data_IF_364196601208
#
_entry.id   IF_364196601208
#
_cell.length_a   1.000
_cell.length_b   1.000
_cell.length_c   1.000
_cell.angle_alpha   90.00
_cell.angle_beta   90.00
_cell.angle_gamma   90.00
#
_symmetry.space_group_name_H-M   'P 1'
#
loop_
_entity.id
_entity.type
_entity.pdbx_description
1 polymer ?
#
# COMPACT_ATOMS: atom_id res chain seq x y z
N UNK A 1 -65.67 -15.29 3.92
CA UNK A 1 -66.66 -15.44 5.13
C UNK A 1 -65.39 -15.59 5.93
N UNK A 2 -65.40 -15.15 7.49
CA UNK A 2 -64.76 -15.15 8.48
C UNK A 2 -63.44 -14.73 8.85
N UNK A 3 -63.68 -13.26 9.73
CA UNK A 3 -62.43 -13.06 10.12
C UNK A 3 -62.27 -13.58 11.53
N UNK A 4 -60.97 -13.45 12.22
CA UNK A 4 -60.62 -13.49 13.34
C UNK A 4 -59.09 -12.84 13.88
N UNK A 5 -59.10 -11.71 13.95
CA UNK A 5 -59.06 -11.24 15.62
C UNK A 5 -57.75 -11.19 15.67
N UNK A 6 -57.09 -10.43 16.58
CA UNK A 6 -55.93 -9.68 16.97
C UNK A 6 -55.87 -10.37 18.32
N UNK A 7 -54.44 -11.02 18.23
CA UNK A 7 -53.97 -10.84 19.87
C UNK A 7 -52.28 -9.72 20.07
N UNK A 8 -52.49 -8.80 20.80
CA UNK A 8 -51.08 -8.09 21.15
C UNK A 8 -50.96 -8.80 22.71
N UNK A 9 -49.65 -9.11 23.16
CA UNK A 9 -49.27 -9.35 24.75
C UNK A 9 -48.63 -7.96 25.02
N UNK A 10 -49.25 -7.37 25.96
CA UNK A 10 -48.35 -6.72 27.40
C UNK A 10 -47.21 -6.73 27.60
N UNK A 11 -46.36 -5.54 27.71
CA UNK A 11 -45.60 -5.02 28.69
C UNK A 11 -45.52 -5.34 29.80
N UNK A 12 -44.30 -6.24 30.25
CA UNK A 12 -43.79 -6.35 32.01
C UNK A 12 -42.19 -6.35 31.61
N UNK A 13 -41.87 -4.85 32.74
CA UNK A 13 -41.49 -5.36 34.09
C UNK A 13 -39.59 -4.57 34.03
N UNK A 14 -39.28 -3.82 34.37
CA UNK A 14 -37.84 -3.85 34.71
C UNK A 14 -37.88 -3.70 35.97
N UNK A 15 -36.74 -4.29 36.41
CA UNK A 15 -36.15 -4.39 37.79
C UNK A 15 -34.67 -3.16 37.92
N UNK A 16 -34.71 -2.77 38.83
CA UNK A 16 -33.63 -1.45 38.81
C UNK A 16 -32.51 -1.98 39.70
N UNK A 17 -31.81 -1.61 39.21
CA UNK A 17 -29.94 -1.10 40.08
C UNK A 17 -29.54 -2.09 40.75
N UNK A 18 -28.16 -2.80 40.48
CA UNK A 18 -27.34 -2.45 41.57
C UNK A 18 -26.13 -2.47 41.05
N UNK A 19 -25.46 -1.72 42.16
CA UNK A 19 -23.96 -0.84 42.26
C UNK A 19 -23.22 -1.76 41.95
N UNK A 20 -22.01 -1.33 41.82
CA UNK A 20 -20.30 -1.28 42.18
C UNK A 20 -19.63 -2.57 40.86
N UNK A 21 -18.85 -1.63 40.37
CA UNK A 21 -17.46 -2.53 39.93
C UNK A 21 -17.02 -1.95 39.00
N UNK A 22 -15.79 -1.07 39.77
CA UNK A 22 -14.90 -0.90 38.68
C UNK A 22 -13.87 -1.41 37.87
N UNK A 23 -14.11 -1.69 36.80
CA UNK A 23 -12.86 -2.08 35.93
C UNK A 23 -12.08 -1.33 35.23
N UNK A 24 -10.86 -1.19 35.70
CA UNK A 24 -9.73 -0.82 35.87
C UNK A 24 -9.52 -0.55 34.00
N UNK A 25 -9.57 0.27 33.27
CA UNK A 25 -9.42 0.53 31.91
C UNK A 25 -7.88 0.53 31.89
N UNK A 26 -7.26 -0.80 31.13
CA UNK A 26 -6.02 -0.51 30.68
C UNK A 26 -5.80 0.08 29.41
N UNK A 27 -5.63 1.61 29.56
CA UNK A 27 -5.21 2.33 28.23
C UNK A 27 -3.90 1.85 28.14
N UNK A 28 -3.69 1.00 26.86
CA UNK A 28 -2.85 0.58 25.85
C UNK A 28 -1.99 1.59 25.11
N UNK A 29 -0.92 2.05 26.24
CA UNK A 29 -0.45 3.38 25.46
C UNK A 29 0.18 3.03 23.82
N UNK A 30 -0.26 3.37 23.18
CA UNK A 30 0.30 3.69 21.65
C UNK A 30 1.32 4.38 21.81
N UNK A 31 2.66 3.85 22.00
CA UNK A 31 4.00 4.55 21.43
C UNK A 31 3.67 5.44 19.85
N UNK A 32 3.72 6.58 19.95
CA UNK A 32 3.58 7.58 18.96
C UNK A 32 5.19 7.08 17.89
N UNK A 33 5.11 7.04 16.77
CA UNK A 33 6.16 7.10 15.91
C UNK A 33 6.22 8.19 15.81
N UNK A 34 7.32 8.77 16.40
CA UNK A 34 8.36 10.44 16.13
C UNK A 34 8.61 10.32 15.02
N UNK A 35 7.57 10.43 14.11
CA UNK A 35 7.78 11.15 12.55
C UNK A 35 8.87 12.51 12.66
N UNK A 36 10.08 13.00 12.32
CA UNK A 36 10.48 13.76 12.03
C UNK A 36 9.71 14.30 10.96
N UNK A 37 9.55 15.62 11.00
CA UNK A 37 8.67 16.24 10.01
C UNK A 37 9.26 16.63 8.77
N UNK A 38 8.26 17.01 7.81
CA UNK A 38 9.02 17.64 5.96
C UNK A 38 10.12 18.84 6.53
N UNK A 39 11.20 18.42 6.15
CA UNK A 39 12.15 19.63 6.14
C UNK A 39 12.43 19.79 4.24
N UNK A 40 11.38 21.00 4.44
CA UNK A 40 11.71 21.66 2.73
C UNK A 40 12.47 22.43 3.04
N UNK A 41 13.47 21.82 2.59
CA UNK A 41 14.44 22.68 2.25
C UNK A 41 15.47 21.85 0.99
N UNK A 42 15.39 22.42 -0.51
CA UNK A 42 16.21 22.61 -1.24
C UNK A 42 16.93 21.10 -1.61
N UNK A 43 16.42 20.22 -0.82
CA UNK A 43 16.42 18.64 -1.12
C UNK A 43 15.42 17.57 -2.02
N UNK A 44 15.88 17.25 -2.77
CA UNK A 44 14.45 16.38 -3.35
C UNK A 44 13.75 15.79 -2.56
N UNK A 45 12.79 14.92 -3.01
CA UNK A 45 11.46 14.25 -2.76
C UNK A 45 11.68 13.26 -1.45
N UNK A 46 12.55 13.20 -0.61
CA UNK A 46 12.91 11.68 -0.20
C UNK A 46 11.90 11.50 1.26
N UNK A 47 11.82 10.73 2.06
CA UNK A 47 11.80 10.29 2.82
C UNK A 47 12.37 9.04 3.11
N UNK A 48 12.60 9.12 4.75
CA UNK A 48 13.10 7.38 5.97
C UNK A 48 11.86 7.44 6.61
N UNK A 49 11.86 5.82 6.84
CA UNK A 49 10.84 5.22 7.52
C UNK A 49 10.83 4.03 8.21
N UNK A 50 11.32 4.26 9.34
CA UNK A 50 11.55 3.16 10.36
C UNK A 50 10.20 2.29 11.42
N UNK A 51 9.88 1.28 10.72
CA UNK A 51 8.49 0.38 11.43
C UNK A 51 8.83 -0.67 12.20
N UNK A 52 8.87 -0.74 13.70
CA UNK A 52 9.23 -2.00 14.36
C UNK A 52 7.90 -2.18 15.02
N UNK A 53 7.55 -3.82 14.73
CA UNK A 53 6.24 -4.90 15.57
C UNK A 53 7.41 -5.60 16.10
N UNK A 54 6.57 -6.62 17.05
CA UNK A 54 6.81 -7.77 17.43
C UNK A 54 7.22 -8.90 15.93
N UNK A 55 6.86 -8.73 15.11
CA UNK A 55 6.78 -9.76 14.35
C UNK A 55 7.64 -8.82 13.17
N UNK A 56 8.07 -7.69 12.61
CA UNK A 56 8.77 -6.96 11.68
C UNK A 56 9.98 -6.30 12.69
N UNK A 57 10.89 -5.40 11.79
CA UNK A 57 11.92 -4.32 11.88
C UNK A 57 12.08 -3.94 10.65
N UNK A 58 11.24 -2.59 10.06
CA UNK A 58 11.69 -2.49 8.50
C UNK A 58 12.09 -0.64 8.92
N UNK A 59 13.25 -0.95 7.95
CA UNK A 59 13.65 0.45 7.34
C UNK A 59 13.83 0.60 6.25
N UNK A 60 13.09 2.00 5.68
CA UNK A 60 13.05 2.44 4.02
C UNK A 60 13.37 4.31 3.82
N UNK A 61 14.35 3.92 3.01
CA UNK A 61 14.71 5.13 2.30
C UNK A 61 14.57 5.31 1.27
N UNK A 62 13.29 6.55 0.90
CA UNK A 62 13.25 6.72 -0.51
C UNK A 62 13.62 8.11 -1.07
N UNK A 63 14.05 8.23 -2.38
CA UNK A 63 14.32 8.99 -3.16
C UNK A 63 13.11 8.95 -4.45
N UNK A 64 11.75 9.73 -4.79
CA UNK A 64 11.10 10.36 -5.86
C UNK A 64 12.10 10.52 -7.23
N UNK A 65 12.49 11.29 -6.76
CA UNK A 65 13.51 11.80 -7.88
C UNK A 65 15.27 11.14 -8.04
N UNK A 66 14.77 10.19 -8.17
CA UNK A 66 16.16 9.38 -8.59
C UNK A 66 16.23 8.76 -9.49
N UNK A 67 17.36 7.35 -9.49
CA UNK A 67 17.94 7.09 -10.88
C UNK A 67 17.65 5.66 -11.10
N UNK A 68 16.78 5.06 -10.20
CA UNK A 68 16.96 4.03 -10.16
C UNK A 68 17.70 2.61 -9.56
N UNK A 69 18.31 3.36 -8.38
CA UNK A 69 19.60 3.00 -7.45
C UNK A 69 18.80 1.82 -6.82
N UNK A 70 19.20 0.97 -6.47
CA UNK A 70 18.29 0.14 -5.32
C UNK A 70 19.16 -0.61 -4.54
N UNK A 71 18.98 -0.82 -3.18
CA UNK A 71 19.61 -1.47 -2.36
C UNK A 71 18.87 -2.41 -1.29
N UNK A 72 18.35 -3.74 -1.82
CA UNK A 72 16.98 -4.04 -1.28
C UNK A 72 17.02 -5.55 -0.32
N UNK A 73 16.97 -5.75 0.76
CA UNK A 73 16.85 -7.33 1.87
C UNK A 73 15.57 -7.03 2.51
N UNK A 74 14.73 -7.55 2.10
CA UNK A 74 13.58 -8.24 2.82
C UNK A 74 13.73 -9.50 3.69
N UNK A 75 14.59 -10.61 2.99
CA UNK A 75 14.39 -11.65 3.31
C UNK A 75 13.40 -12.24 2.98
N UNK A 76 12.90 -11.96 1.63
CA UNK A 76 11.99 -12.46 0.88
C UNK A 76 12.41 -12.50 -0.19
N UNK A 77 13.19 -13.52 -1.29
CA UNK A 77 13.89 -12.99 -2.59
C UNK A 77 12.81 -12.92 -3.19
N UNK A 78 11.54 -13.82 -3.67
CA UNK A 78 11.13 -13.17 -4.68
C UNK A 78 10.43 -11.41 -4.69
N UNK A 79 10.19 -10.79 -3.41
CA UNK A 79 9.71 -9.79 -2.92
C UNK A 79 10.75 -8.58 -3.59
N UNK A 80 11.85 -8.93 -2.78
CA UNK A 80 13.56 -8.68 -3.60
C UNK A 80 13.19 -7.61 -4.84
N UNK A 81 13.31 -9.68 -5.61
CA UNK A 81 13.47 -9.42 -7.23
C UNK A 81 12.42 -8.36 -7.95
N UNK A 82 11.08 -8.35 -7.43
CA UNK A 82 10.04 -7.26 -7.51
C UNK A 82 10.39 -6.08 -7.16
N UNK A 83 10.40 -5.42 -5.83
CA UNK A 83 11.10 -4.02 -5.44
C UNK A 83 12.44 -3.68 -6.35
N UNK A 84 13.22 -4.75 -6.94
CA UNK A 84 14.37 -3.59 -7.88
C UNK A 84 14.03 -3.58 -8.54
N UNK A 85 12.94 -4.39 -9.49
CA UNK A 85 12.09 -3.92 -10.59
C UNK A 85 11.78 -2.89 -10.86
N UNK A 86 10.82 -3.01 -9.76
CA UNK A 86 10.07 -1.15 -9.52
C UNK A 86 10.76 0.16 -8.94
N UNK A 87 12.16 -0.50 -8.69
CA UNK A 87 12.93 0.58 -7.99
C UNK A 87 13.16 1.23 -9.48
N UNK A 88 13.96 -0.11 -10.25
CA UNK A 88 14.96 0.60 -12.04
C UNK A 88 13.91 1.13 -12.69
N UNK A 89 12.32 0.28 -12.53
CA UNK A 89 11.37 1.08 -13.93
C UNK A 89 10.80 2.08 -13.55
N UNK A 90 10.81 2.65 -12.30
CA UNK A 90 10.32 3.96 -11.47
C UNK A 90 11.15 4.72 -11.70
N UNK A 91 12.55 4.69 -11.68
CA UNK A 91 13.56 6.04 -11.66
C UNK A 91 13.89 6.07 -9.91
N UNK A 92 13.36 5.55 -9.06
CA UNK A 92 12.95 5.58 -8.08
C UNK A 92 14.95 5.33 -7.41
N UNK A 93 15.29 6.24 -6.30
CA UNK A 93 16.21 5.69 -5.85
C UNK A 93 15.50 4.67 -4.22
N UNK A 94 16.22 3.95 -3.92
CA UNK A 94 15.19 3.02 -2.89
C UNK A 94 16.25 2.09 -2.43
N UNK A 95 16.51 2.04 -0.92
CA UNK A 95 16.93 0.93 -0.31
C UNK A 95 16.09 0.67 0.97
N UNK A 96 15.56 -0.91 1.40
CA UNK A 96 14.81 -1.55 1.87
C UNK A 96 15.77 -2.46 2.84
N UNK A 97 15.89 -2.11 4.18
CA UNK A 97 15.93 -3.43 5.13
C UNK A 97 14.97 -4.13 6.12
N UNK A 98 14.94 -5.39 5.62
CA UNK A 98 13.50 -5.69 6.53
C UNK A 98 14.01 -6.62 7.21
N UNK A 99 13.87 -6.89 8.43
CA UNK A 99 13.86 -8.82 9.08
C UNK A 99 12.66 -8.92 9.76
N UNK A 100 12.00 -9.96 9.47
CA UNK A 100 10.43 -10.56 9.98
C UNK A 100 10.59 -12.01 10.62
N UNK A 101 9.48 -12.66 10.91
CA UNK A 101 9.62 -13.85 11.40
C UNK A 101 9.01 -14.72 10.42
N UNK A 102 10.18 -15.04 9.34
CA UNK A 102 9.54 -15.79 7.93
C UNK A 102 10.07 -16.76 8.40
N UNK A 103 10.00 -17.74 9.56
CA UNK A 103 9.73 -18.98 9.66
C UNK A 103 8.35 -19.69 10.33
N UNK A 104 7.83 -18.58 10.14
CA UNK A 104 6.12 -18.60 10.77
C UNK A 104 5.40 -18.65 8.86
N UNK A 105 5.98 -17.33 8.06
CA UNK A 105 5.53 -17.40 6.64
C UNK A 105 5.98 -16.13 6.37
N UNK A 106 5.89 -15.43 5.22
CA UNK A 106 6.58 -14.55 4.48
C UNK A 106 5.60 -13.25 4.49
N UNK A 107 3.69 -13.23 5.14
CA UNK A 107 3.24 -12.65 5.27
C UNK A 107 3.47 -11.27 5.61
N UNK A 108 3.57 -11.44 6.97
CA UNK A 108 4.18 -9.96 7.90
C UNK A 108 5.57 -9.35 7.46
N UNK A 109 6.55 -9.41 7.13
CA UNK A 109 6.90 -9.39 6.45
C UNK A 109 6.80 -8.29 5.30
N UNK A 110 5.72 -9.15 4.10
CA UNK A 110 4.94 -8.80 2.80
C UNK A 110 4.53 -7.49 2.93
N UNK A 111 3.45 -7.39 3.81
CA UNK A 111 2.36 -6.62 4.23
C UNK A 111 3.08 -5.69 5.01
N UNK A 112 4.05 -5.79 5.85
CA UNK A 112 4.49 -4.48 6.55
C UNK A 112 5.87 -3.69 5.32
N UNK A 113 6.07 -4.62 4.95
CA UNK A 113 6.97 -3.40 4.06
C UNK A 113 6.21 -2.62 2.88
N UNK A 114 5.07 -3.29 2.47
CA UNK A 114 4.11 -2.60 2.29
C UNK A 114 3.46 -1.77 2.27
N UNK A 115 3.57 -1.48 3.87
CA UNK A 115 2.84 -0.94 4.57
C UNK A 115 3.99 0.42 4.95
N UNK A 116 4.94 0.48 4.85
CA UNK A 116 6.16 1.11 5.67
C UNK A 116 6.54 1.95 3.82
N UNK A 117 6.73 0.82 2.45
CA UNK A 117 6.89 2.05 1.69
C UNK A 117 5.76 2.81 1.29
N UNK A 118 4.27 2.44 1.26
CA UNK A 118 3.16 3.59 1.28
C UNK A 118 3.54 4.70 2.22
N UNK A 119 3.94 4.57 3.29
CA UNK A 119 4.37 5.83 4.17
C UNK A 119 5.51 6.18 3.87
N UNK A 120 6.23 5.75 3.21
CA UNK A 120 7.88 6.78 2.73
C UNK A 120 7.53 7.68 1.65
N UNK A 121 6.22 6.71 0.43
CA UNK A 121 6.13 7.28 -0.76
C UNK A 121 5.13 8.84 -0.33
N UNK A 122 4.36 8.51 0.47
CA UNK A 122 3.55 9.33 1.47
C UNK A 122 4.33 10.80 1.77
N UNK A 123 5.10 10.67 2.64
CA UNK A 123 6.07 11.65 3.09
C UNK A 123 6.80 11.86 2.39
N UNK A 124 7.34 11.57 0.92
CA UNK A 124 8.25 12.39 -0.10
C UNK A 124 7.42 13.08 -0.63
N UNK A 125 6.00 12.20 -1.16
CA UNK A 125 5.26 13.10 -2.06
C UNK A 125 4.72 14.84 -1.50
N UNK A 126 4.61 14.70 0.24
CA UNK A 126 4.25 16.08 0.98
C UNK A 126 2.77 16.40 0.80
N UNK A 127 2.92 17.59 0.25
CA UNK A 127 1.23 18.13 -0.01
C UNK A 127 0.59 17.58 -1.36
N UNK A 128 1.55 16.72 -2.07
CA UNK A 128 0.87 16.24 -3.55
C UNK A 128 0.94 17.59 -4.34
N UNK A 129 1.79 18.79 -4.12
CA UNK A 129 1.36 20.21 -5.27
C UNK A 129 1.90 19.80 -6.49
N UNK A 130 1.92 20.49 -7.50
CA UNK A 130 2.36 20.15 -9.07
C UNK A 130 2.79 19.38 -9.65
N UNK A 131 2.24 18.06 -9.20
CA UNK A 131 1.90 16.62 -9.72
C UNK A 131 1.52 16.60 -10.82
N UNK A 132 1.26 15.49 -11.54
CA UNK A 132 0.85 15.19 -12.44
C UNK A 132 -0.61 14.26 -11.71
N UNK A 133 -0.30 13.77 -10.78
CA UNK A 133 -1.50 12.98 -10.15
C UNK A 133 -2.19 11.54 -10.29
N UNK A 134 -2.44 12.03 -11.53
CA UNK A 134 -2.50 10.43 -12.35
C UNK A 134 -1.40 9.85 -13.21
N UNK A 135 -1.39 8.59 -13.24
CA UNK A 135 -0.29 7.71 -14.12
C UNK A 135 -0.75 6.54 -14.40
N UNK A 136 -0.47 5.79 -15.95
CA UNK A 136 -0.62 4.58 -16.14
C UNK A 136 -0.07 3.74 -17.09
N UNK A 137 0.14 2.78 -16.87
CA UNK A 137 1.36 2.30 -18.09
C UNK A 137 0.92 0.62 -18.60
N UNK A 138 0.71 -0.12 -19.29
CA UNK A 138 0.85 -1.30 -19.95
C UNK A 138 2.27 -1.57 -20.43
N UNK A 139 2.45 -2.89 -19.43
CA UNK A 139 4.13 -3.69 -19.64
C UNK A 139 3.90 -4.64 -20.19
N UNK A 140 4.67 -5.15 -21.19
CA UNK A 140 4.70 -6.85 -21.45
C UNK A 140 5.79 -7.52 -20.71
N UNK A 141 5.69 -8.43 -20.89
CA UNK A 141 6.83 -9.64 -20.79
C UNK A 141 6.69 -10.88 -20.78
N UNK A 142 7.42 -11.34 -21.99
CA UNK A 142 6.93 -12.72 -23.00
C UNK A 142 5.25 -12.44 -23.47
N UNK A 143 5.26 -13.47 -22.87
CA UNK A 143 3.48 -14.02 -23.29
C UNK A 143 2.98 -13.05 -21.98
N UNK A 144 3.38 -12.52 -20.63
CA UNK A 144 2.14 -11.75 -19.85
C UNK A 144 2.53 -10.20 -20.18
N UNK A 145 1.11 -9.71 -20.14
CA UNK A 145 0.67 -8.41 -20.42
C UNK A 145 0.16 -7.93 -19.20
N UNK A 146 0.50 -7.01 -18.60
CA UNK A 146 -0.44 -5.82 -17.46
C UNK A 146 -0.47 -4.46 -17.55
N UNK A 147 -1.52 -3.96 -16.88
CA UNK A 147 -1.90 -3.07 -17.17
C UNK A 147 -1.91 -2.48 -15.83
N UNK A 148 -1.75 -1.05 -15.53
CA UNK A 148 -2.01 -0.52 -14.22
C UNK A 148 -2.09 1.13 -14.57
N UNK A 149 -2.96 1.75 -13.41
CA UNK A 149 -3.57 3.05 -13.10
C UNK A 149 -3.52 3.36 -11.66
N UNK A 150 -3.01 4.88 -11.78
CA UNK A 150 -2.91 5.22 -10.65
C UNK A 150 -3.86 6.60 -10.23
N UNK A 151 -4.31 6.63 -9.25
CA UNK A 151 -4.35 8.29 -8.79
C UNK A 151 -4.32 8.46 -7.09
N UNK A 152 -3.42 9.39 -7.44
CA UNK A 152 -3.00 9.63 -5.69
C UNK A 152 -3.73 10.65 -5.17
N UNK A 153 -4.92 10.60 -4.98
CA UNK A 153 -6.26 11.08 -4.41
C UNK A 153 -5.82 10.96 -3.26
N UNK A 154 -5.25 10.58 -2.28
CA UNK A 154 -5.45 10.52 -1.22
C UNK A 154 -6.76 9.87 -0.36
N UNK A 155 -7.44 8.72 -1.42
CA UNK A 155 -8.36 7.66 -0.71
C UNK A 155 -7.66 6.45 -1.50
N UNK A 156 -7.50 5.74 -0.42
CA UNK A 156 -7.35 4.20 -1.11
C UNK A 156 -7.98 3.66 -1.45
N UNK A 157 -8.21 2.57 -2.61
CA UNK A 157 -8.67 1.89 -3.45
C UNK A 157 -8.00 1.45 -4.36
N UNK A 158 -7.89 0.22 -3.84
CA UNK A 158 -7.43 -1.00 -4.85
C UNK A 158 -8.35 -2.42 -5.50
N UNK A 159 -8.00 -2.12 -7.03
CA UNK A 159 -8.81 -3.25 -7.46
C UNK A 159 -7.85 -4.03 -8.57
N UNK A 160 -7.88 -5.09 -7.60
CA UNK A 160 -6.86 -6.30 -8.28
C UNK A 160 -7.90 -6.99 -8.99
N UNK A 161 -7.23 -7.16 -10.05
CA UNK A 161 -7.03 -7.99 -11.20
C UNK A 161 -6.27 -8.92 -11.99
N UNK A 162 -5.00 -9.25 -11.07
CA UNK A 162 -4.30 -10.46 -11.35
C UNK A 162 -4.72 -11.77 -11.29
N UNK A 163 -4.51 -12.35 -12.23
CA UNK A 163 -4.93 -13.85 -12.18
C UNK A 163 -3.83 -14.75 -12.79
N UNK A 164 -3.65 -16.01 -11.56
CA UNK A 164 -2.88 -16.75 -11.74
C UNK A 164 -3.05 -17.76 -11.87
N UNK A 165 -2.43 -19.26 -12.15
CA UNK A 165 -3.27 -20.43 -12.65
C UNK A 165 -2.47 -21.02 -11.45
N UNK A 166 -1.18 -20.88 -10.78
CA UNK A 166 -0.50 -21.53 -9.58
C UNK A 166 -0.53 -20.39 -8.79
N UNK A 167 -0.77 -20.92 -7.33
CA UNK A 167 -0.62 -19.95 -6.07
C UNK A 167 0.87 -19.76 -5.39
N UNK A 168 2.05 -20.28 -6.31
CA UNK A 168 3.00 -19.79 -6.14
C UNK A 168 4.32 -19.76 -6.84
N UNK A 169 5.17 -18.99 -6.68
CA UNK A 169 6.51 -18.96 -7.48
C UNK A 169 7.65 -19.37 -6.95
N UNK A 170 8.12 -20.11 -6.81
CA UNK A 170 9.24 -20.87 -6.11
C UNK A 170 8.48 -21.18 -4.42
N UNK A 171 9.10 -20.91 -3.46
CA UNK A 171 8.19 -20.92 -1.92
C UNK A 171 7.51 -19.44 -1.76
N UNK A 172 7.46 -18.39 -2.60
CA UNK A 172 6.72 -17.50 -2.62
C UNK A 172 4.85 -17.66 -2.69
N UNK A 173 3.81 -16.87 -1.89
CA UNK A 173 2.59 -17.63 -2.39
C UNK A 173 2.44 -16.23 -3.35
N UNK A 174 1.71 -16.59 -4.15
CA UNK A 174 1.40 -15.39 -4.94
C UNK A 174 -0.11 -14.76 -4.57
N UNK A 175 -0.71 -14.55 -3.56
CA UNK A 175 -1.72 -13.96 -2.60
C UNK A 175 -1.36 -12.68 -2.24
N UNK A 176 -0.21 -13.01 -1.48
CA UNK A 176 0.83 -11.88 -0.79
C UNK A 176 1.04 -10.87 -1.43
N UNK A 177 0.50 -10.95 -3.33
CA UNK A 177 1.38 -9.48 -3.99
C UNK A 177 -0.41 -8.64 -3.64
N UNK A 178 -1.21 -9.25 -3.51
CA UNK A 178 -2.16 -8.62 -2.93
C UNK A 178 -2.42 -8.00 -1.66
N UNK A 179 -1.57 -8.42 -0.75
CA UNK A 179 -1.51 -7.90 0.22
C UNK A 179 -0.72 -7.08 0.51
N UNK A 180 0.14 -7.30 -0.19
CA UNK A 180 1.54 -5.64 -0.37
C UNK A 180 0.62 -4.52 -0.90
N UNK A 181 0.12 -4.81 -2.38
CA UNK A 181 -0.34 -3.97 -3.13
C UNK A 181 -1.59 -3.37 -2.16
N UNK A 182 -2.70 -4.14 -1.03
CA UNK A 182 -3.23 -3.42 -0.43
C UNK A 182 -2.78 -2.42 0.60
N UNK A 183 -1.55 -2.76 1.19
CA UNK A 183 -0.81 -2.42 2.24
C UNK A 183 -0.19 -1.03 1.73
N UNK A 184 0.41 -1.05 0.20
CA UNK A 184 0.34 0.28 -0.39
C UNK A 184 -0.26 1.00 -0.38
N UNK A 185 -1.09 0.74 -0.98
CA UNK A 185 -1.96 1.47 -1.10
C UNK A 185 -3.57 2.79 -0.19
N UNK A 186 -3.14 1.90 0.84
CA UNK A 186 -3.52 2.27 2.32
C UNK A 186 -2.38 3.00 2.76
N UNK A 187 -1.74 2.96 3.01
CA UNK A 187 -0.72 4.26 3.54
C UNK A 187 -0.29 4.97 2.66
N UNK A 188 -0.22 4.98 1.08
CA UNK A 188 -0.19 6.24 0.23
C UNK A 188 -1.18 6.82 0.40
N UNK A 189 -2.47 6.46 0.29
CA UNK A 189 -3.51 6.93 -0.14
C UNK A 189 -3.52 7.55 -1.56
N UNK A 190 -3.94 6.05 -2.41
CA UNK A 190 -4.26 6.45 -3.99
C UNK A 190 -4.96 5.05 -4.18
N UNK A 191 -5.76 5.48 -5.79
CA UNK A 191 -6.57 4.34 -6.24
C UNK A 191 -5.57 3.62 -7.00
N UNK A 192 -5.51 2.48 -7.34
CA UNK A 192 -4.80 1.62 -7.54
C UNK A 192 -5.52 0.58 -8.67
N UNK A 193 -5.66 0.23 -9.61
CA UNK A 193 -6.15 -0.71 -10.42
C UNK A 193 -5.05 -1.24 -11.60
N UNK A 194 -5.08 -2.44 -11.01
CA UNK A 194 -3.74 -3.56 -11.67
C UNK A 194 -4.72 -4.49 -12.66
N UNK A 195 -4.72 -5.20 -13.54
CA UNK A 195 -4.65 -6.09 -14.35
C UNK A 195 -4.23 -6.35 -15.37
N UNK A 196 -4.39 -8.04 -14.99
CA UNK A 196 -3.39 -8.88 -15.81
C UNK A 196 -4.59 -8.83 -17.03
N UNK A 197 -3.65 -8.52 -18.32
CA UNK A 197 -4.66 -8.63 -19.46
C UNK A 197 -4.39 -9.76 -20.22
N UNK A 198 -2.71 -10.40 -20.33
CA UNK A 198 -2.39 -12.42 -20.84
C UNK A 198 -1.49 -12.17 -19.68
N UNK A 199 -1.14 -13.30 -19.66
CA UNK A 199 0.01 -14.57 -19.41
C UNK A 199 -0.36 -16.03 -18.74
N UNK A 200 0.49 -16.75 -18.47
CA UNK A 200 0.67 -18.39 -18.12
C UNK A 200 1.24 -18.33 -17.12
N UNK A 201 2.87 -17.61 -16.94
CA UNK A 201 3.57 -17.80 -15.86
C UNK A 201 2.95 -16.75 -15.44
N UNK A 202 3.05 -17.19 -13.60
CA UNK A 202 2.59 -16.78 -12.80
C UNK A 202 3.75 -15.51 -12.37
N UNK A 203 5.30 -15.50 -12.41
CA UNK A 203 6.19 -14.97 -12.49
C UNK A 203 6.02 -13.71 -13.73
N UNK A 204 6.01 -13.71 -14.67
CA UNK A 204 5.92 -13.01 -15.84
C UNK A 204 4.61 -11.56 -15.73
N UNK A 205 3.50 -12.56 -15.33
CA UNK A 205 2.21 -11.77 -14.68
C UNK A 205 3.09 -10.72 -13.41
N UNK A 206 3.34 -11.12 -12.68
CA UNK A 206 3.21 -10.41 -11.54
C UNK A 206 4.45 -9.39 -12.31
N UNK A 207 6.04 -9.99 -12.63
CA UNK A 207 6.92 -9.15 -12.93
C UNK A 207 6.50 -8.21 -13.69
N UNK A 208 5.21 -8.01 -14.79
CA UNK A 208 4.62 -6.94 -15.55
C UNK A 208 3.93 -6.09 -14.80
N UNK A 209 3.42 -6.58 -14.15
CA UNK A 209 2.69 -5.76 -12.87
C UNK A 209 3.83 -4.91 -12.10
N UNK A 210 4.54 -5.42 -11.26
CA UNK A 210 5.42 -4.41 -10.82
C UNK A 210 6.07 -3.54 -11.75
N UNK A 211 6.87 -3.42 -13.01
CA UNK A 211 7.23 -2.77 -13.92
C UNK A 211 6.08 -1.80 -14.39
N UNK A 212 4.62 -2.35 -14.68
CA UNK A 212 3.57 -1.54 -14.85
C UNK A 212 3.43 -0.36 -13.76
N UNK A 213 3.44 -0.65 -12.29
CA UNK A 213 3.23 0.19 -11.16
C UNK A 213 4.29 1.19 -11.00
N UNK A 214 5.40 0.50 -11.62
CA UNK A 214 6.44 1.65 -11.44
C UNK A 214 6.41 2.91 -12.20
N UNK A 215 5.84 2.35 -13.42
CA UNK A 215 5.97 3.61 -14.49
C UNK A 215 4.83 4.00 -14.57
N UNK A 216 3.78 3.74 -13.85
CA UNK A 216 2.20 4.63 -13.43
C UNK A 216 2.74 5.83 -12.46
N UNK A 217 3.24 5.00 -11.06
CA UNK A 217 3.40 5.79 -10.13
C UNK A 217 4.90 7.12 -10.08
N UNK A 218 5.81 6.56 -11.38
CA UNK A 218 6.78 7.58 -11.90
C UNK A 218 6.32 9.03 -12.57
N UNK A 219 5.01 8.38 -13.61
CA UNK A 219 3.81 9.75 -14.05
C UNK A 219 3.52 10.12 -13.51
N UNK A 220 2.64 9.61 -12.43
CA UNK A 220 1.90 10.31 -11.59
C UNK A 220 2.53 11.21 -10.56
N UNK A 221 3.60 10.95 -10.23
CA UNK A 221 4.58 11.38 -9.26
C UNK A 221 5.38 12.57 -10.02
N UNK A 222 5.28 12.52 -11.72
CA UNK A 222 6.07 13.68 -12.30
C UNK A 222 5.55 14.93 -11.90
N UNK A 223 6.37 16.33 -11.47
CA UNK A 223 5.67 17.61 -11.96
C UNK A 223 5.37 18.23 -13.00
N UNK A 224 4.51 18.83 -13.09
CA UNK A 224 3.90 19.23 -14.33
C UNK A 224 3.68 21.01 -14.25
N UNK A 225 4.36 21.50 -14.86
CA UNK A 225 4.51 23.12 -14.59
C UNK A 225 3.40 23.89 -14.96
N UNK A 226 2.55 22.99 -15.56
CA UNK A 226 0.80 23.54 -15.74
C UNK A 226 0.11 23.66 -14.43
N UNK A 227 0.61 22.77 -13.51
CA UNK A 227 -0.23 22.11 -12.35
C UNK A 227 0.15 23.28 -11.11
N UNK A 228 -0.54 24.10 -10.68
CA UNK A 228 -0.69 24.96 -9.99
C UNK A 228 -1.23 24.98 -8.66
N UNK A 229 -0.86 24.58 -7.32
CA UNK A 229 -0.90 23.69 -6.26
C UNK A 229 -1.34 22.03 -6.89
N UNK A 230 -2.62 21.48 -6.09
CA UNK A 230 -2.80 20.50 -5.52
C UNK A 230 -4.04 20.18 -7.11
N UNK A 231 -3.62 19.11 -8.39
CA UNK A 231 -4.72 19.28 -8.67
C UNK A 231 -5.94 18.50 -8.74
N UNK A 232 -6.42 19.01 -8.59
CA UNK A 232 -8.29 19.12 -7.77
C UNK A 232 -8.79 19.74 -7.77
N UNK A 233 -10.41 19.92 -8.33
CA UNK A 233 -11.23 20.68 -8.10
C UNK A 233 -12.13 21.35 -6.97
N UNK A 234 -11.57 20.73 -5.81
CA UNK A 234 -11.70 20.76 -4.00
C UNK A 234 -11.04 21.68 -3.34
N UNK A 235 -9.45 22.03 -4.51
CA UNK A 235 -8.42 22.55 -3.79
C UNK A 235 -7.22 21.38 -2.80
N UNK A 236 -8.00 20.10 -1.98
CA UNK A 236 -7.39 19.24 -1.79
C UNK A 236 -7.01 17.82 -2.19
N UNK A 237 -6.33 17.01 -1.74
CA UNK A 237 -6.66 15.59 -2.06
C UNK A 237 -6.49 14.95 -0.49
#
# INVERSE_FOLDING_TARGET
>A
MKKSERERPRALGRPRVGNGGAVASHARATRSVASRGPTTNGRGRTATVERRTKETSIEIALAIDGKGRYDIATGVPFLNHMLELFTRHGFFDLTIRATGDVEVDDHHTVEDVGLALGQAFREALGTKEGIRRFGEATVPLDEALASVVVDLSGRPFLAYGLKTRQSRVGSFDVELIHDFLLALVNQLGMNLHVRGLAGRNPHHIIEAAFKALARALALATQRDPRVVGVLSTKGSL
#
